data_IF_155183315713
#
_entry.id   IF_155183315713
#
_cell.length_a   1.000
_cell.length_b   1.000
_cell.length_c   1.000
_cell.angle_alpha   90.00
_cell.angle_beta   90.00
_cell.angle_gamma   90.00
#
_symmetry.space_group_name_H-M   'P 1'
#
loop_
_entity.id
_entity.type
_entity.pdbx_description
1 polymer ?
#
# COMPACT_ATOMS: atom_id res chain seq x y z
N UNK A 1 9.62 -12.87 9.63
CA UNK A 1 7.99 -12.99 10.24
C UNK A 1 7.49 -13.71 10.76
N UNK A 2 7.47 -13.90 12.04
CA UNK A 2 7.44 -15.19 13.20
C UNK A 2 5.95 -16.09 12.71
N UNK A 3 5.19 -15.64 12.35
CA UNK A 3 4.20 -16.58 11.94
C UNK A 3 3.49 -16.24 10.59
N UNK A 4 3.09 -17.12 9.75
CA UNK A 4 1.98 -17.36 8.77
C UNK A 4 0.96 -15.72 8.74
N UNK A 5 0.59 -15.34 7.74
CA UNK A 5 -0.18 -13.98 7.52
C UNK A 5 -0.80 -14.18 6.11
N UNK A 6 -2.68 -14.45 6.19
CA UNK A 6 -2.71 -14.35 4.72
C UNK A 6 -3.30 -13.00 5.05
N UNK A 7 -3.25 -12.45 3.63
CA UNK A 7 -3.58 -10.80 3.17
C UNK A 7 -4.14 -10.97 2.14
N UNK A 8 -5.02 -10.18 2.31
CA UNK A 8 -6.09 -9.50 0.96
C UNK A 8 -5.35 -8.20 0.32
N UNK A 9 -5.70 -7.97 -0.93
CA UNK A 9 -5.02 -7.26 -1.88
C UNK A 9 -6.35 -6.40 -2.64
N UNK A 10 -6.78 -5.40 -2.47
CA UNK A 10 -8.33 -5.27 -2.92
C UNK A 10 -8.12 -4.15 -4.53
N UNK A 11 -8.67 -4.68 -5.38
CA UNK A 11 -9.27 -3.30 -6.05
C UNK A 11 -10.56 -2.70 -5.78
N UNK A 12 -10.44 -1.35 -6.29
CA UNK A 12 -12.03 -0.50 -5.57
C UNK A 12 -11.83 0.65 -6.05
N UNK A 13 -13.05 0.50 -6.44
CA UNK A 13 -13.62 1.85 -7.05
C UNK A 13 -13.71 3.20 -5.81
N UNK A 14 -12.98 4.53 -6.32
CA UNK A 14 -13.17 5.46 -5.15
C UNK A 14 -14.07 6.47 -5.61
N UNK A 15 -14.65 6.84 -5.37
CA UNK A 15 -15.55 7.85 -5.84
C UNK A 15 -14.88 9.16 -5.30
N UNK A 16 -14.57 10.29 -5.97
CA UNK A 16 -14.01 11.74 -5.13
C UNK A 16 -15.70 12.71 -4.23
N UNK A 17 -15.29 12.59 -2.91
CA UNK A 17 -15.93 13.35 -2.25
C UNK A 17 -17.03 12.49 -1.67
N UNK A 18 -17.18 11.36 -2.81
CA UNK A 18 -18.10 10.53 -2.11
C UNK A 18 -17.73 9.22 -0.85
N UNK A 19 -17.61 9.64 0.48
CA UNK A 19 -17.02 9.02 1.31
C UNK A 19 -17.87 8.04 1.90
N UNK A 20 -19.03 8.20 2.24
CA UNK A 20 -20.06 7.27 2.56
C UNK A 20 -20.21 6.60 1.59
N UNK A 21 -20.01 6.23 0.36
CA UNK A 21 -19.87 5.40 -0.76
C UNK A 21 -18.92 4.79 -1.05
N UNK A 22 -17.82 5.14 -0.50
CA UNK A 22 -16.74 4.77 -0.71
C UNK A 22 -16.37 3.52 0.47
N UNK A 23 -16.84 4.43 1.84
CA UNK A 23 -16.85 3.71 3.22
C UNK A 23 -17.25 2.32 2.91
N UNK A 24 -18.61 2.17 2.23
CA UNK A 24 -19.48 0.91 2.17
C UNK A 24 -18.82 -0.03 1.11
N UNK A 25 -18.22 0.35 0.13
CA UNK A 25 -17.63 -0.54 -1.01
C UNK A 25 -16.40 -0.89 -0.19
N UNK A 26 -15.30 0.00 0.72
CA UNK A 26 -14.31 -0.47 1.48
C UNK A 26 -15.27 -1.84 2.72
N UNK A 27 -16.13 -1.39 3.23
CA UNK A 27 -16.71 -2.70 4.29
C UNK A 27 -16.93 -3.74 3.53
N UNK A 28 -17.34 -3.59 2.46
CA UNK A 28 -17.99 -4.61 1.83
C UNK A 28 -16.55 -5.97 1.02
N UNK A 29 -15.74 -5.08 1.05
CA UNK A 29 -14.49 -5.83 0.85
C UNK A 29 -13.64 -6.07 2.07
N UNK A 30 -13.66 -5.64 3.20
CA UNK A 30 -12.84 -5.95 3.95
C UNK A 30 -13.99 -7.52 4.79
N UNK A 31 -15.26 -7.09 4.42
CA UNK A 31 -16.36 -8.63 5.37
C UNK A 31 -15.77 -9.54 4.25
N UNK A 32 -15.61 -9.57 2.74
CA UNK A 32 -14.95 -10.32 1.99
C UNK A 32 -13.91 -11.35 2.42
N UNK A 33 -13.09 -10.06 2.31
CA UNK A 33 -11.20 -10.49 3.09
C UNK A 33 -11.47 -11.49 3.97
N UNK A 34 -12.29 -10.71 5.31
CA UNK A 34 -12.70 -11.54 6.90
C UNK A 34 -13.05 -12.90 6.49
N UNK A 35 -14.45 -13.22 5.40
CA UNK A 35 -14.67 -14.32 5.48
C UNK A 35 -13.73 -15.05 4.40
N UNK A 36 -12.67 -14.94 3.97
CA UNK A 36 -12.05 -15.35 3.00
C UNK A 36 -11.10 -16.01 4.12
N UNK A 37 -10.63 -15.28 5.52
CA UNK A 37 -10.10 -15.79 6.82
C UNK A 37 -8.33 -15.05 6.32
N UNK A 38 -8.54 -13.79 5.56
CA UNK A 38 -7.52 -12.81 5.75
C UNK A 38 -7.18 -12.13 7.08
N UNK A 39 -6.20 -12.13 7.76
CA UNK A 39 -5.47 -10.96 8.45
C UNK A 39 -5.49 -9.93 8.49
N UNK A 40 -5.16 -9.49 7.40
CA UNK A 40 -4.92 -8.09 7.00
C UNK A 40 -5.84 -8.11 5.58
N UNK A 41 -5.99 -6.85 5.47
CA UNK A 41 -5.97 -6.29 3.74
C UNK A 41 -5.87 -4.76 3.80
N UNK A 42 -5.31 -5.32 2.38
CA UNK A 42 -4.82 -3.71 2.20
C UNK A 42 -5.63 -3.09 0.80
N UNK A 43 -6.15 -1.95 0.91
CA UNK A 43 -7.29 -0.77 0.33
C UNK A 43 -6.57 0.20 -0.44
N UNK A 44 -7.04 0.30 -1.78
CA UNK A 44 -6.00 1.22 -2.49
C UNK A 44 -5.94 2.45 -1.95
N UNK A 45 -4.88 3.29 -2.44
CA UNK A 45 -4.84 4.28 -1.88
C UNK A 45 -5.74 5.87 -1.96
N UNK A 46 -6.04 6.50 -1.33
CA UNK A 46 -6.91 7.06 -0.87
C UNK A 46 -8.41 6.75 -1.16
N UNK A 47 -8.37 5.75 -1.18
CA UNK A 47 -9.63 5.08 -1.45
C UNK A 47 -11.36 5.26 -0.96
N UNK A 48 -11.15 5.91 0.55
CA UNK A 48 -12.00 6.23 1.28
C UNK A 48 -12.48 8.13 0.88
N UNK A 49 -11.70 8.92 0.51
CA UNK A 49 -11.81 10.61 0.02
C UNK A 49 -12.11 10.32 -1.38
N UNK A 50 -11.45 9.32 -1.83
CA UNK A 50 -11.53 9.69 -3.56
C UNK A 50 -9.98 10.26 -3.46
N UNK A 51 -9.06 9.75 -4.69
CA UNK A 51 -7.80 10.58 -5.55
C UNK A 51 -8.15 11.88 -6.31
N UNK A 52 -7.14 12.52 -6.25
CA UNK A 52 -7.55 13.63 -7.27
C UNK A 52 -6.46 14.83 -6.93
N UNK A 53 -5.62 15.15 -8.02
CA UNK A 53 -4.82 16.38 -8.62
C UNK A 53 -5.55 17.68 -9.04
N UNK A 54 -6.86 17.16 -9.84
CA UNK A 54 -7.74 17.99 -10.76
C UNK A 54 -8.16 19.55 -9.86
N UNK A 55 -8.61 19.21 -8.71
CA UNK A 55 -9.00 20.43 -7.54
C UNK A 55 -8.68 20.59 -6.77
N UNK A 56 -9.17 21.67 -5.76
CA UNK A 56 -8.50 21.84 -4.93
C UNK A 56 -8.93 20.34 -3.55
N UNK A 57 -8.05 19.95 -2.37
CA UNK A 57 -8.16 18.88 -1.84
C UNK A 57 -8.53 18.73 -0.63
N UNK A 58 -8.32 20.17 0.04
CA UNK A 58 -8.87 20.87 1.13
C UNK A 58 -10.59 20.35 1.49
N UNK A 59 -11.50 20.61 0.78
CA UNK A 59 -12.81 20.46 1.11
C UNK A 59 -13.04 18.88 1.26
N UNK A 60 -12.13 17.54 1.29
CA UNK A 60 -12.08 16.66 0.84
C UNK A 60 -11.39 16.05 2.40
N UNK A 61 -10.36 17.10 2.86
CA UNK A 61 -9.35 16.56 3.49
C UNK A 61 -10.21 15.91 5.27
N UNK A 62 -9.60 15.10 5.75
CA UNK A 62 -10.45 14.88 7.18
C UNK A 62 -9.04 14.31 8.05
N UNK A 63 -9.42 14.69 9.51
CA UNK A 63 -8.01 14.73 10.80
C UNK A 63 -8.09 13.01 10.45
N UNK A 64 -6.11 13.32 10.93
CA UNK A 64 -5.92 11.36 11.16
C UNK A 64 -5.35 11.68 12.97
N UNK A 65 -5.72 11.16 13.94
CA UNK A 65 -7.16 10.22 13.51
C UNK A 65 -8.21 10.95 13.71
N UNK A 66 -9.32 10.79 13.23
CA UNK A 66 -10.72 11.34 13.20
C UNK A 66 -11.98 10.23 13.04
N UNK A 67 -13.00 10.90 12.50
CA UNK A 67 -14.72 10.46 12.55
C UNK A 67 -14.13 9.29 11.31
N UNK A 68 -13.48 9.37 10.18
CA UNK A 68 -13.89 8.33 9.26
C UNK A 68 -12.56 7.22 9.56
N UNK A 69 -11.18 7.58 10.26
CA UNK A 69 -10.83 6.85 11.30
C UNK A 69 -11.11 5.82 12.23
N UNK A 70 -12.25 6.38 12.53
CA UNK A 70 -13.02 5.68 13.62
C UNK A 70 -13.46 5.10 12.99
N UNK A 71 -14.77 5.19 12.04
CA UNK A 71 -15.11 3.99 10.86
C UNK A 71 -14.13 2.54 10.39
N UNK A 72 -12.84 3.00 10.28
CA UNK A 72 -12.06 2.27 9.68
C UNK A 72 -11.95 1.19 10.92
N UNK A 73 -11.60 1.45 11.82
CA UNK A 73 -11.43 0.97 13.59
C UNK A 73 -12.66 0.27 13.66
N UNK A 74 -13.88 0.66 13.86
CA UNK A 74 -15.03 0.04 14.01
C UNK A 74 -14.96 -1.24 12.94
N UNK A 75 -14.92 -0.99 11.53
CA UNK A 75 -15.01 -2.11 10.70
C UNK A 75 -13.79 -3.56 11.45
N UNK A 76 -12.38 -2.56 11.01
CA UNK A 76 -11.67 -3.53 11.67
C UNK A 76 -11.84 -4.72 12.63
N UNK A 77 -12.42 -3.93 14.17
CA UNK A 77 -13.27 -4.44 15.06
C UNK A 77 -13.73 -5.36 15.21
N UNK A 78 -15.18 -5.18 13.92
CA UNK A 78 -16.27 -6.03 13.59
C UNK A 78 -15.92 -7.46 13.22
N UNK A 79 -14.96 -7.42 11.91
CA UNK A 79 -14.74 -8.28 11.54
C UNK A 79 -12.84 -9.26 12.09
N UNK A 80 -12.48 -8.25 12.98
CA UNK A 80 -11.52 -8.96 13.45
C UNK A 80 -9.94 -8.59 12.79
N UNK A 81 -10.04 -8.10 11.70
CA UNK A 81 -9.44 -8.01 10.71
C UNK A 81 -8.36 -6.47 10.89
N UNK A 82 -6.81 -7.00 10.52
CA UNK A 82 -6.43 -5.45 10.17
C UNK A 82 -6.67 -5.14 9.00
N UNK A 83 -6.86 -3.29 8.75
CA UNK A 83 -7.10 -2.80 7.72
C UNK A 83 -5.63 -1.66 7.33
N UNK A 84 -5.19 -1.44 6.37
CA UNK A 84 -4.81 -0.56 6.02
C UNK A 84 -5.68 0.32 4.60
N UNK A 85 -6.05 1.34 4.85
CA UNK A 85 -6.96 2.39 4.32
C UNK A 85 -6.40 3.50 4.06
N UNK A 86 -6.59 4.33 2.55
CA UNK A 86 -6.02 5.22 2.60
C UNK A 86 -7.49 6.60 2.41
N UNK A 87 -6.94 7.51 3.07
CA UNK A 87 -7.46 9.16 2.74
C UNK A 87 -6.56 10.28 2.56
N UNK A 88 -7.40 11.20 2.32
CA UNK A 88 -6.97 12.86 2.66
C UNK A 88 -7.00 13.18 3.74
N UNK A 89 -5.68 13.57 4.27
CA UNK A 89 -5.65 14.28 5.78
C UNK A 89 -5.53 15.23 5.69
N UNK A 90 -6.24 16.03 6.49
CA UNK A 90 -6.22 17.32 6.80
C UNK A 90 -4.37 18.06 6.76
N UNK A 91 -4.27 19.11 6.14
CA UNK A 91 -2.71 19.50 5.57
C UNK A 91 -1.91 19.83 4.55
N UNK A 92 -2.71 19.51 3.71
CA UNK A 92 -3.18 18.58 2.99
C UNK A 92 -2.29 16.94 2.91
N UNK A 93 -2.22 15.93 3.21
CA UNK A 93 -1.39 14.76 3.08
C UNK A 93 -1.98 13.36 2.15
N UNK A 94 -1.41 12.87 1.39
CA UNK A 94 -1.63 11.43 0.97
C UNK A 94 -1.39 10.55 2.26
N UNK A 95 -2.41 10.22 2.87
CA UNK A 95 -2.64 9.21 4.12
C UNK A 95 -3.31 7.90 3.93
N UNK A 96 -1.89 6.89 4.16
CA UNK A 96 -2.62 5.41 4.89
C UNK A 96 -2.26 5.41 6.16
N UNK A 97 -3.45 4.60 6.78
CA UNK A 97 -4.45 4.24 7.84
C UNK A 97 -4.19 2.88 8.24
N UNK A 98 -3.50 2.37 9.55
CA UNK A 98 -3.49 1.15 9.72
C UNK A 98 -4.68 0.97 10.75
N UNK A 99 -5.36 0.37 10.97
CA UNK A 99 -6.60 -0.26 11.79
C UNK A 99 -6.21 -1.40 12.36
N UNK A 100 -6.85 -1.93 14.07
CA UNK A 100 -6.51 -3.82 13.71
C UNK A 100 -7.96 -3.56 14.69
N UNK A 101 -8.45 -5.31 15.44
CA UNK A 101 -9.51 -4.82 16.14
C UNK A 101 -9.37 -4.28 17.53
N UNK A 102 -7.73 -3.77 17.99
CA UNK A 102 -7.63 -3.15 19.35
C UNK A 102 -7.24 -1.69 18.79
N UNK A 103 -7.97 -1.44 17.17
CA UNK A 103 -8.45 0.15 17.41
C UNK A 103 -7.11 0.64 16.20
N UNK A 104 -7.01 2.27 16.26
CA UNK A 104 -5.73 3.03 15.52
C UNK A 104 -4.92 2.33 15.67
N UNK A 105 -3.73 1.75 14.79
CA UNK A 105 -2.92 1.31 15.05
C UNK A 105 -1.74 2.24 14.24
N UNK A 106 -2.06 3.36 13.58
CA UNK A 106 -1.16 4.38 13.35
C UNK A 106 -1.68 4.66 11.87
N UNK A 107 -0.68 5.73 11.30
CA UNK A 107 -0.74 6.23 10.21
C UNK A 107 0.22 7.37 9.53
N UNK A 108 0.50 6.53 7.55
CA UNK A 108 1.58 6.78 6.92
C UNK A 108 1.35 8.38 6.00
N UNK A 109 2.22 9.32 6.33
CA UNK A 109 1.92 10.12 5.04
C UNK A 109 3.04 10.29 4.25
N UNK A 110 2.51 9.57 2.84
CA UNK A 110 3.27 9.67 1.61
C UNK A 110 4.25 10.73 1.66
N UNK A 111 5.76 10.11 1.40
CA UNK A 111 6.65 10.71 1.72
C UNK A 111 7.46 11.51 0.05
N UNK A 112 7.16 10.61 -0.78
CA UNK A 112 7.38 11.15 -2.41
C UNK A 112 6.49 11.56 -3.27
N UNK A 113 5.96 12.43 -3.38
CA UNK A 113 5.07 13.38 -4.18
C UNK A 113 5.38 12.96 -5.39
N UNK A 114 4.68 12.79 -6.92
CA UNK A 114 4.98 12.62 -7.74
C UNK A 114 4.51 14.37 -8.13
N UNK A 115 5.11 14.89 -9.02
CA UNK A 115 5.22 16.21 -9.90
C UNK A 115 3.66 16.76 -9.88
N UNK A 116 2.64 16.05 -10.40
CA UNK A 116 1.39 16.54 -10.32
C UNK A 116 0.75 16.78 -8.38
N UNK A 117 1.25 15.97 -7.83
CA UNK A 117 0.95 15.78 -6.27
C UNK A 117 1.52 16.62 -5.25
N UNK A 118 2.93 16.78 -6.19
CA UNK A 118 3.26 18.59 -5.36
C UNK A 118 3.21 19.57 -5.18
N UNK A 119 1.66 19.51 -6.49
CA UNK A 119 0.81 20.97 -6.53
C UNK A 119 -0.47 21.10 -5.59
N UNK A 120 -0.49 19.75 -4.62
CA UNK A 120 -1.68 19.88 -4.02
C UNK A 120 -1.67 19.23 -2.94
N UNK A 121 -0.32 18.56 -2.26
CA UNK A 121 -0.14 17.59 -1.17
C UNK A 121 1.06 18.29 -0.39
N UNK A 122 1.28 17.87 0.43
CA UNK A 122 2.38 17.86 1.27
C UNK A 122 3.54 16.76 1.28
N UNK A 123 4.56 16.41 1.53
CA UNK A 123 4.89 15.29 1.98
C UNK A 123 4.87 15.34 3.29
N UNK A 124 5.21 13.49 3.64
CA UNK A 124 5.49 13.10 5.01
C UNK A 124 7.18 13.24 5.21
N UNK A 125 7.30 12.96 6.44
CA UNK A 125 8.85 13.05 6.94
C UNK A 125 9.48 11.80 7.63
N UNK A 126 8.66 10.63 7.49
CA UNK A 126 9.02 9.43 8.05
C UNK A 126 8.39 8.18 7.01
N UNK A 127 8.83 6.94 7.24
CA UNK A 127 8.79 5.83 6.45
C UNK A 127 7.90 5.38 7.38
N UNK A 128 6.99 4.32 6.72
CA UNK A 128 5.86 3.49 6.97
C UNK A 128 6.26 2.75 7.83
N UNK A 129 6.50 2.44 8.80
CA UNK A 129 6.76 1.26 9.41
C UNK A 129 5.77 0.59 10.78
N UNK A 130 4.85 -0.28 10.52
CA UNK A 130 4.14 -0.70 11.42
C UNK A 130 3.91 -2.06 12.24
N UNK A 131 4.37 -2.39 13.53
CA UNK A 131 3.77 -3.38 14.22
C UNK A 131 2.82 -4.35 14.25
N UNK A 132 2.36 -5.17 13.33
CA UNK A 132 1.18 -5.83 13.58
C UNK A 132 1.21 -7.30 14.34
N UNK A 133 0.43 -7.23 15.61
CA UNK A 133 1.28 -8.36 16.32
C UNK A 133 2.63 -8.97 16.12
N UNK A 134 3.28 -10.08 15.33
CA UNK A 134 4.49 -10.41 14.84
C UNK A 134 4.89 -10.52 13.95
N UNK A 135 4.33 -9.50 13.18
CA UNK A 135 4.21 -9.04 11.42
C UNK A 135 4.49 -7.62 11.56
N UNK A 136 5.64 -7.35 10.98
CA UNK A 136 6.16 -5.75 10.47
C UNK A 136 6.12 -5.84 8.94
N UNK A 137 5.03 -4.46 9.21
CA UNK A 137 4.13 -4.04 7.81
C UNK A 137 5.24 -2.69 7.12
N UNK A 138 5.81 -2.78 6.18
CA UNK A 138 6.62 -1.48 5.70
C UNK A 138 5.21 -0.93 4.47
N UNK A 139 5.25 0.32 4.09
CA UNK A 139 3.90 0.99 3.84
C UNK A 139 4.83 1.84 2.97
N UNK A 140 4.56 1.77 2.02
CA UNK A 140 5.26 2.97 0.93
C UNK A 140 3.39 3.06 -0.29
N UNK A 141 3.68 4.47 -1.14
CA UNK A 141 1.92 4.63 -1.58
C UNK A 141 2.77 4.79 -2.93
N UNK A 142 2.20 3.86 -4.02
CA UNK A 142 1.76 4.37 -5.22
C UNK A 142 3.47 5.10 -6.12
N UNK A 143 3.84 5.88 -6.19
CA UNK A 143 5.13 6.68 -7.01
C UNK A 143 5.71 5.98 -6.01
N UNK A 144 5.80 6.05 -4.68
CA UNK A 144 7.18 5.23 -4.03
C UNK A 144 7.87 4.46 -4.25
N UNK A 145 6.98 2.96 -4.80
CA UNK A 145 7.17 2.22 -5.37
C UNK A 145 8.11 1.83 -6.49
N UNK A 146 8.45 3.44 -7.05
CA UNK A 146 9.75 3.43 -8.18
C UNK A 146 11.13 3.84 -7.17
N UNK A 147 11.18 4.16 -5.81
CA UNK A 147 12.18 4.19 -5.19
C UNK A 147 13.02 3.02 -4.39
N UNK A 148 14.05 2.64 -5.25
CA UNK A 148 14.15 1.26 -4.70
C UNK A 148 14.60 1.37 -2.99
N UNK A 149 15.41 2.75 -2.22
CA UNK A 149 15.57 2.76 -1.44
C UNK A 149 14.97 2.94 -0.35
N UNK A 150 13.11 3.44 -0.49
CA UNK A 150 12.64 3.20 0.36
C UNK A 150 11.84 1.68 1.17
N UNK A 151 11.97 1.16 -0.38
CA UNK A 151 12.10 -0.52 0.04
C UNK A 151 13.10 -1.22 0.65
N UNK A 152 14.47 -1.03 0.61
CA UNK A 152 15.64 -0.92 1.12
C UNK A 152 15.66 -0.75 2.54
N UNK A 153 14.96 0.57 2.70
CA UNK A 153 15.11 1.15 4.20
C UNK A 153 14.17 0.41 5.33
N UNK A 154 13.05 0.01 4.47
CA UNK A 154 11.96 -0.16 5.18
C UNK A 154 12.56 -2.15 5.66
N UNK A 155 13.03 -3.13 4.83
CA UNK A 155 13.80 -3.99 4.81
C UNK A 155 14.84 -3.67 5.86
N UNK A 156 15.73 -3.05 5.80
CA UNK A 156 16.75 -2.70 7.09
C UNK A 156 16.62 -2.79 8.14
N UNK A 157 15.07 -1.73 8.61
CA UNK A 157 14.84 -1.83 9.37
C UNK A 157 13.38 -2.75 10.26
N UNK A 158 13.58 -4.06 9.45
CA UNK A 158 12.55 -5.28 10.03
C UNK A 158 11.74 -4.91 9.19
N UNK A 159 10.88 -4.46 8.13
CA UNK A 159 9.67 -5.23 7.67
C UNK A 159 9.33 -6.44 7.43
N UNK A 160 8.65 -7.36 6.91
CA UNK A 160 8.46 -8.51 6.71
C UNK A 160 7.52 -8.24 5.02
N UNK A 161 6.47 -7.59 4.87
CA UNK A 161 5.69 -7.45 4.38
C UNK A 161 5.91 -5.67 4.18
N UNK A 162 6.30 -5.50 2.17
CA UNK A 162 6.01 -4.15 1.92
C UNK A 162 4.55 -4.21 1.27
N UNK A 163 3.99 -3.11 1.84
CA UNK A 163 1.98 -3.07 1.19
C UNK A 163 2.41 -1.20 0.21
N UNK A 164 2.08 -1.84 -0.88
CA UNK A 164 1.73 -0.73 -2.32
C UNK A 164 0.72 -0.27 -2.46
N UNK A 165 -0.17 0.47 -1.74
CA UNK A 165 -1.22 0.76 -2.47
C UNK A 165 -1.26 1.90 -3.24
N UNK A 166 -1.94 1.63 -4.23
CA UNK A 166 -1.73 3.18 -5.82
C UNK A 166 -3.33 3.28 -5.36
N UNK A 167 -3.43 4.78 -6.23
CA UNK A 167 -3.96 5.59 -7.62
C UNK A 167 -3.93 5.76 -8.75
N UNK A 168 -3.29 5.20 -9.21
CA UNK A 168 -2.24 5.31 -10.49
C UNK A 168 -3.16 5.32 -11.32
N UNK A 169 -3.53 6.48 -12.29
CA UNK A 169 -4.63 6.29 -13.20
C UNK A 169 -3.94 5.44 -14.26
N UNK A 170 -4.90 4.53 -15.30
CA UNK A 170 -4.42 4.06 -16.55
C UNK A 170 -5.63 3.69 -17.10
N UNK A 171 -5.44 3.30 -18.56
CA UNK A 171 -6.52 3.16 -19.36
C UNK A 171 -7.13 1.36 -19.65
N UNK A 172 -6.14 0.72 -18.71
CA UNK A 172 -6.39 -0.20 -18.57
C UNK A 172 -5.93 -1.19 -17.76
N UNK A 173 -6.18 -2.19 -17.07
CA UNK A 173 -5.86 -3.39 -15.86
C UNK A 173 -4.94 -4.10 -16.22
N UNK A 174 -4.73 -4.65 -17.65
CA UNK A 174 -3.67 -5.23 -17.78
C UNK A 174 -2.66 -4.45 -18.29
N UNK A 175 -2.70 -3.68 -18.35
CA UNK A 175 -1.63 -2.47 -19.31
C UNK A 175 -0.65 -2.48 -17.35
N UNK A 176 -1.50 -1.72 -16.44
CA UNK A 176 -1.11 -2.12 -15.21
C UNK A 176 -0.44 -2.90 -14.74
N UNK A 177 -0.82 -4.13 -15.16
CA UNK A 177 -0.31 -5.50 -14.29
C UNK A 177 1.17 -5.74 -15.06
N UNK A 178 0.82 -5.63 -16.35
CA UNK A 178 2.67 -5.28 -17.14
C UNK A 178 3.46 -4.04 -16.45
N UNK A 179 2.79 -3.29 -16.15
CA UNK A 179 3.48 -1.91 -15.73
C UNK A 179 4.35 -2.69 -14.19
N UNK A 180 3.76 -3.11 -13.02
CA UNK A 180 3.94 -3.68 -11.84
C UNK A 180 4.97 -5.21 -12.26
N UNK A 181 5.15 -5.43 -13.14
CA UNK A 181 5.75 -6.48 -13.69
C UNK A 181 7.09 -6.48 -13.86
N UNK A 182 7.43 -4.79 -14.18
CA UNK A 182 9.07 -4.27 -14.37
C UNK A 182 9.84 -3.87 -12.89
N UNK A 183 9.32 -3.88 -11.73
CA UNK A 183 9.74 -3.67 -10.43
C UNK A 183 9.22 -3.83 -9.57
N UNK A 184 7.79 -4.25 -9.44
CA UNK A 184 7.70 -4.69 -8.16
C UNK A 184 8.05 -6.22 -7.69
N UNK A 185 8.32 -6.97 -8.49
CA UNK A 185 9.02 -8.22 -8.20
C UNK A 185 10.73 -8.05 -7.96
N UNK A 186 11.39 -6.79 -8.20
CA UNK A 186 12.41 -6.63 -7.86
C UNK A 186 12.80 -6.17 -5.89
N UNK A 187 11.45 -5.07 -5.81
CA UNK A 187 11.19 -4.90 -4.80
C UNK A 187 10.99 -5.98 -3.77
N UNK A 188 10.50 -7.05 -3.93
CA UNK A 188 10.09 -8.11 -2.91
C UNK A 188 11.85 -9.07 -3.23
N UNK A 189 12.63 -9.27 -3.84
CA UNK A 189 13.68 -10.06 -4.31
C UNK A 189 15.16 -9.06 -3.53
N UNK A 190 15.13 -8.07 -3.91
CA UNK A 190 16.30 -7.60 -3.30
C UNK A 190 16.42 -7.11 -2.11
N UNK A 191 15.18 -7.24 -1.65
CA UNK A 191 14.98 -6.80 0.30
C UNK A 191 14.59 -8.37 1.00
N UNK A 192 14.03 -9.31 0.37
CA UNK A 192 13.79 -10.60 0.85
C UNK A 192 12.41 -10.39 1.25
N UNK A 193 11.17 -9.34 0.78
CA UNK A 193 9.98 -9.05 1.27
C UNK A 193 9.11 -9.81 0.83
N UNK A 194 8.09 -9.85 1.75
CA UNK A 194 6.79 -9.95 0.90
C UNK A 194 6.81 -9.00 0.03
N UNK A 195 5.52 -8.74 -0.44
CA UNK A 195 4.90 -7.57 -1.31
C UNK A 195 3.62 -8.17 -2.11
N UNK A 196 2.83 -6.81 -1.50
CA UNK A 196 1.33 -6.69 -1.60
C UNK A 196 0.97 -5.52 -2.43
N UNK A 197 0.35 -4.88 -3.28
CA UNK A 197 0.20 -4.49 -4.12
C UNK A 197 -1.10 -3.84 -4.99
N UNK A 198 -2.40 -2.74 -4.67
CA UNK A 198 -3.56 -2.62 -5.00
C UNK A 198 -3.74 -1.22 -5.80
N UNK A 199 -4.24 -1.10 -6.93
CA UNK A 199 -4.63 -0.02 -7.45
C UNK A 199 -6.10 0.12 -7.27
N UNK A 200 -6.38 1.71 -7.58
CA UNK A 200 -8.10 1.78 -7.30
C UNK A 200 -8.62 1.13 -9.32
N UNK A 201 -9.49 1.19 -9.02
CA UNK A 201 -10.45 0.83 -10.26
C UNK A 201 -11.53 1.53 -10.57
N UNK A 202 -12.15 1.25 -11.86
CA UNK A 202 -13.18 2.36 -12.13
C UNK A 202 -12.76 3.49 -12.45
N UNK A 203 -13.80 4.47 -12.58
CA UNK A 203 -13.83 6.26 -12.72
C UNK A 203 -14.12 6.50 -11.50
N UNK A 204 -13.15 7.50 -11.02
CA UNK A 204 -13.27 8.39 -10.13
C UNK A 204 -14.39 9.42 -9.81
N UNK A 205 -15.14 9.98 -10.88
CA UNK A 205 -16.05 10.86 -10.84
C UNK A 205 -15.22 12.24 -11.03
N UNK A 206 -14.40 12.24 -10.93
CA UNK A 206 -13.26 13.01 -11.68
C UNK A 206 -12.82 13.52 -12.77
N UNK A 207 -12.65 12.83 -13.50
CA UNK A 207 -12.60 12.27 -14.73
C UNK A 207 -11.24 11.85 -15.09
N UNK A 208 -10.67 11.00 -13.87
CA UNK A 208 -10.29 10.06 -14.41
C UNK A 208 -10.49 8.65 -13.96
N UNK A 209 -9.58 7.82 -14.59
CA UNK A 209 -9.89 6.14 -14.78
C UNK A 209 -8.81 5.71 -14.01
N UNK A 210 -8.94 4.12 -13.19
CA UNK A 210 -8.20 3.46 -13.19
C UNK A 210 -8.45 1.85 -13.65
N UNK A 211 -7.10 1.79 -14.22
CA UNK A 211 -7.14 0.19 -14.28
C UNK A 211 -7.28 -0.59 -12.52
N UNK A 212 -7.52 -1.18 -12.35
CA UNK A 212 -7.82 -2.01 -11.28
C UNK A 212 -6.66 -3.37 -11.51
N UNK A 213 -5.72 -3.19 -10.40
CA UNK A 213 -4.67 -4.25 -10.32
C UNK A 213 -4.73 -5.19 -8.76
N UNK A 214 -4.53 -6.04 -8.90
CA UNK A 214 -3.83 -6.27 -7.38
C UNK A 214 -2.67 -7.37 -7.50
N UNK A 215 -1.77 -7.58 -6.84
CA UNK A 215 -0.66 -8.79 -6.52
C UNK A 215 -0.03 -8.80 -5.36
N UNK A 216 0.27 -9.89 -5.05
CA UNK A 216 0.59 -10.36 -4.21
C UNK A 216 1.99 -11.47 -4.33
N UNK A 217 3.52 -11.13 -4.38
CA UNK A 217 4.47 -11.96 -4.56
C UNK A 217 4.91 -12.36 -2.86
N UNK A 218 6.04 -13.81 -3.43
CA UNK A 218 6.91 -13.87 -2.70
C UNK A 218 8.19 -13.61 -1.80
N UNK A 219 9.03 -13.55 -1.27
CA UNK A 219 10.39 -12.77 -1.21
C UNK A 219 11.08 -13.52 -1.74
N UNK A 220 11.42 -14.28 -3.32
CA UNK A 220 12.02 -13.72 -4.32
C UNK A 220 11.31 -13.43 -5.30
N UNK A 221 10.13 -12.41 -5.46
CA UNK A 221 9.52 -11.93 -6.43
C UNK A 221 8.98 -12.63 -6.96
N UNK A 222 8.09 -13.95 -6.94
CA UNK A 222 7.28 -14.59 -7.86
C UNK A 222 5.78 -14.39 -6.81
N UNK A 223 4.60 -14.48 -8.59
CA UNK A 223 3.70 -14.27 -7.98
C UNK A 223 2.91 -15.64 -6.86
N UNK A 224 2.23 -14.97 -5.88
CA UNK A 224 1.44 -15.57 -5.38
C UNK A 224 0.01 -16.07 -5.49
N UNK A 225 -0.37 -14.48 -6.06
CA UNK A 225 -1.58 -14.43 -6.36
C UNK A 225 -1.42 -13.13 -7.64
N UNK A 226 -2.70 -12.50 -8.25
CA UNK A 226 -2.76 -12.02 -9.25
C UNK A 226 -3.82 -11.27 -9.48
N UNK A 227 -4.66 -10.35 -10.04
CA UNK A 227 -5.95 -10.41 -10.68
C UNK A 227 -6.24 -8.83 -11.34
N UNK A 228 -6.47 -8.40 -12.47
CA UNK A 228 -6.58 -7.22 -13.20
C UNK A 228 -8.07 -7.13 -13.56
N UNK A 229 -8.58 -6.01 -12.85
CA UNK A 229 -10.37 -6.19 -13.59
C UNK A 229 -10.73 -4.59 -13.35
N UNK A 230 -11.54 -4.22 -14.01
CA UNK A 230 -12.14 -2.47 -13.80
C UNK A 230 -12.90 -2.18 -13.15
N UNK A 231 -13.23 -2.99 -11.59
CA UNK A 231 -14.49 -3.44 -11.32
C UNK A 231 -13.77 -3.77 -9.49
N UNK A 232 -14.22 -3.40 -8.31
CA UNK A 232 -14.03 -4.12 -7.18
C UNK A 232 -13.94 -5.66 -7.25
N UNK A 233 -12.98 -6.11 -6.08
CA UNK A 233 -12.56 -7.30 -5.91
C UNK A 233 -11.52 -7.49 -5.36
N UNK A 234 -10.75 -8.29 -5.02
CA UNK A 234 -9.86 -9.19 -4.10
C UNK A 234 -9.20 -10.05 -4.61
N UNK A 235 -7.58 -10.37 -3.68
CA UNK A 235 -7.01 -11.16 -4.06
C UNK A 235 -6.74 -12.09 -2.90
N UNK A 236 -6.42 -12.97 -2.29
CA UNK A 236 -5.94 -13.68 -0.78
C UNK A 236 -5.04 -14.50 -1.25
N UNK A 237 -3.93 -14.03 -0.45
CA UNK A 237 -2.30 -15.30 -0.15
C UNK A 237 -2.51 -15.62 0.90
N UNK A 238 -1.50 -16.50 1.46
CA UNK A 238 -0.83 -17.22 2.47
C UNK A 238 0.48 -16.93 2.34
N UNK A 239 0.96 -16.02 3.39
CA UNK A 239 2.57 -15.81 3.49
C UNK A 239 3.00 -16.72 4.56
N UNK A 240 4.09 -17.66 3.90
CA UNK A 240 4.43 -18.33 4.85
C UNK A 240 5.99 -18.03 5.84
N UNK A 241 6.05 -17.63 7.01
CA UNK A 241 6.95 -17.22 7.63
C UNK A 241 8.57 -18.62 6.84
N UNK A 242 7.97 -19.50 6.83
CA UNK A 242 9.01 -19.98 6.34
C UNK A 242 9.85 -19.78 4.95
N UNK A 243 8.77 -19.41 3.59
CA UNK A 243 9.40 -19.22 3.06
C UNK A 243 10.68 -18.06 3.44
N UNK A 244 9.45 -16.54 3.75
CA UNK A 244 11.25 -15.75 4.11
C UNK A 244 12.25 -15.97 5.00
N UNK A 245 12.08 -17.07 6.05
CA UNK A 245 13.17 -17.54 6.46
C UNK A 245 14.05 -18.06 5.47
N UNK A 246 13.68 -19.28 4.50
CA UNK A 246 14.28 -19.82 3.72
C UNK A 246 15.10 -18.77 2.89
N UNK A 247 14.42 -17.27 2.68
CA UNK A 247 15.52 -16.20 1.69
C UNK A 247 16.82 -15.79 2.73
N UNK A 248 16.13 -15.30 3.85
CA UNK A 248 16.99 -14.87 4.73
C UNK A 248 17.90 -15.48 5.09
N UNK A 249 18.53 -16.94 5.30
CA UNK A 249 19.06 -17.87 5.68
C UNK A 249 19.96 -18.31 4.88
N UNK A 250 19.55 -17.87 3.36
CA UNK A 250 20.24 -18.07 2.36
C UNK A 250 21.58 -17.36 2.15
N UNK A 251 22.83 -17.77 2.19
CA UNK A 251 24.24 -16.76 2.04
C UNK A 251 24.28 -16.23 0.65
N UNK A 252 24.03 -17.23 -0.39
CA UNK A 252 23.55 -16.64 -1.49
C UNK A 252 22.77 -16.32 -2.41
N UNK A 253 21.76 -16.14 -1.78
CA UNK A 253 20.33 -15.45 -1.94
C UNK A 253 19.61 -14.05 -1.19
N UNK A 254 20.28 -13.72 0.22
CA UNK A 254 20.12 -12.94 0.77
C UNK A 254 20.87 -11.40 0.55
N UNK A 255 20.82 -10.96 -0.05
CA UNK A 255 21.73 -9.36 -0.70
C UNK A 255 21.99 -8.60 0.62
N UNK A 256 20.62 -8.28 1.19
CA UNK A 256 20.51 -7.02 1.99
C UNK A 256 21.92 -6.85 3.28
N UNK A 257 22.14 -7.93 3.86
CA UNK A 257 23.52 -7.95 4.64
C UNK A 257 24.34 -7.79 4.04
N UNK A 258 24.53 -7.72 3.11
CA UNK A 258 26.06 -7.79 2.05
C UNK A 258 26.57 -6.05 1.35
N UNK A 259 25.38 -5.52 1.43
CA UNK A 259 25.37 -4.13 1.49
C UNK A 259 26.84 -2.95 1.91
N UNK A 260 27.12 -2.37 0.97
CA UNK A 260 28.30 -1.52 0.83
C UNK A 260 27.97 -0.06 1.44
N UNK A 261 26.89 0.26 2.26
CA UNK A 261 26.47 1.51 2.19
C UNK A 261 27.65 2.69 2.25
N UNK A 262 28.96 2.68 2.81
CA UNK A 262 29.68 3.39 2.82
C UNK A 262 30.49 3.92 1.47
N UNK A 263 29.57 2.89 0.27
CA UNK A 263 29.94 3.51 -1.14
C UNK A 263 28.80 3.72 -1.99
N UNK A 264 27.75 4.56 -1.15
CA UNK A 264 26.51 4.69 -2.12
C UNK A 264 26.17 6.29 -2.00
N UNK A 265 27.39 6.65 -1.11
CA UNK A 265 27.38 8.45 -0.85
C UNK A 265 27.25 8.82 -2.21
N UNK A 266 26.22 9.26 -2.74
CA UNK A 266 26.31 9.78 -3.69
C UNK A 266 25.69 11.84 -3.54
N UNK A 267 26.76 12.48 -4.21
CA UNK A 267 26.12 13.90 -3.89
C UNK A 267 24.56 14.20 -5.04
N UNK A 268 24.20 15.03 -3.77
CA UNK A 268 22.38 15.08 -4.21
C UNK A 268 22.78 15.59 -6.03
N UNK A 269 22.23 15.30 -7.06
CA UNK A 269 21.86 15.65 -8.67
C UNK A 269 21.78 17.24 -8.30
N UNK A 270 22.50 18.41 -8.67
CA UNK A 270 21.81 19.30 -8.96
C UNK A 270 20.67 19.70 -9.87
N UNK A 271 19.89 20.73 -8.38
CA UNK A 271 18.38 21.15 -8.58
C UNK A 271 18.69 21.13 -10.21
N UNK A 272 17.53 20.43 -11.02
CA UNK A 272 17.37 20.85 -12.44
C UNK A 272 16.21 22.36 -11.98
N UNK A 273 16.56 23.69 -12.80
CA UNK A 273 15.97 24.88 -12.88
C UNK A 273 14.80 24.59 -13.67
#
# INVERSE_FOLDING_TARGET
MEQDLRVAAAMMQAVVGDTPGNLTRAGRLVEEAAGQGAGLVLLPEACLTGYTVRRPVEPLAEPVPGPLTDEVCALAGRHRIKILAGLIETGPYLTHVLAGPEGFLGAYRKTHLSPLEKTRFRAGDRLGLFAAGRVRIGLALCYEAHFPEIGTALALAGADILCLPHASPHDGSEEMRIRWGKYLPARAYDNGLFVAACNQAGPNGDGLIFGGAAVILDPKGEVLAQAASDRDGLIVADLKAADQARVRQSPMGFFLPRRRPELYRFPAAPESD
#
